data_IF_767406215706
#
_entry.id   IF_767406215706
#
_cell.length_a   1.000
_cell.length_b   1.000
_cell.length_c   1.000
_cell.angle_alpha   90.00
_cell.angle_beta   90.00
_cell.angle_gamma   90.00
#
_symmetry.space_group_name_H-M   'P 1'
#
loop_
_entity.id
_entity.type
_entity.pdbx_description
1 polymer ?
#
# COMPACT_ATOMS: atom_id res chain seq x y z
N UNK A 1 6.97 27.83 -4.52
CA UNK A 1 7.57 28.44 -4.09
C UNK A 1 8.03 28.56 -1.98
N UNK A 2 7.27 29.60 -1.69
CA UNK A 2 6.87 30.19 -0.22
C UNK A 2 6.64 28.38 0.14
N UNK A 3 5.34 28.15 -0.01
CA UNK A 3 4.90 26.63 0.66
C UNK A 3 5.84 25.56 0.55
N UNK A 4 7.06 25.22 -0.05
CA UNK A 4 7.47 24.31 0.00
C UNK A 4 9.25 24.77 0.83
N UNK A 5 9.54 25.52 0.54
CA UNK A 5 10.23 26.56 1.83
C UNK A 5 10.04 25.83 3.05
N UNK A 6 8.71 26.53 3.37
CA UNK A 6 8.17 26.43 4.71
C UNK A 6 8.13 24.60 5.12
N UNK A 7 7.56 24.15 4.40
CA UNK A 7 7.88 22.61 4.53
C UNK A 7 9.24 22.18 4.98
N UNK A 8 10.10 21.96 4.06
CA UNK A 8 11.45 22.22 4.60
C UNK A 8 12.10 22.38 5.62
N UNK A 9 11.35 23.84 6.44
CA UNK A 9 12.01 24.21 7.41
C UNK A 9 11.25 23.50 8.67
N UNK A 10 9.92 23.26 8.54
CA UNK A 10 9.58 21.81 9.35
C UNK A 10 10.19 20.95 9.42
N UNK A 11 10.51 20.59 8.38
CA UNK A 11 11.10 18.91 7.84
C UNK A 11 12.46 18.63 8.67
N UNK A 12 13.48 19.59 8.42
CA UNK A 12 14.83 20.11 8.98
C UNK A 12 14.27 20.50 10.69
N UNK A 13 13.60 20.74 10.82
CA UNK A 13 13.38 21.50 13.08
C UNK A 13 12.83 19.88 13.59
N UNK A 14 11.99 19.10 12.44
CA UNK A 14 11.52 18.19 13.37
C UNK A 14 12.51 16.53 12.73
N UNK A 15 13.11 16.57 11.88
CA UNK A 15 14.33 15.63 11.49
C UNK A 15 15.65 16.09 12.72
N UNK A 16 15.82 17.10 13.11
CA UNK A 16 16.76 17.02 14.46
C UNK A 16 16.56 16.54 15.69
N UNK A 17 15.01 16.55 15.93
CA UNK A 17 14.83 16.71 17.38
C UNK A 17 14.25 14.85 17.09
N UNK A 18 14.35 14.09 16.09
CA UNK A 18 13.49 12.45 16.21
C UNK A 18 14.79 12.08 16.34
N UNK A 19 16.08 12.29 15.71
CA UNK A 19 17.22 12.01 15.28
C UNK A 19 18.28 11.85 17.00
N UNK A 20 17.78 12.78 17.47
CA UNK A 20 18.08 13.09 18.72
C UNK A 20 17.69 11.71 19.69
N UNK A 21 15.93 12.45 19.78
CA UNK A 21 15.24 11.21 20.14
C UNK A 21 15.64 9.80 20.28
N UNK A 22 15.40 9.29 18.75
CA UNK A 22 15.71 8.18 18.44
C UNK A 22 17.00 7.31 19.26
N UNK A 23 18.11 8.19 18.65
CA UNK A 23 19.77 7.93 19.58
C UNK A 23 19.09 7.91 21.28
N UNK A 24 18.91 8.99 21.90
CA UNK A 24 18.73 9.17 23.25
C UNK A 24 17.52 7.55 23.76
N UNK A 25 16.91 7.29 23.14
CA UNK A 25 15.41 6.74 23.84
C UNK A 25 15.91 5.32 23.12
N UNK A 26 16.32 4.72 21.92
CA UNK A 26 16.33 3.48 21.40
C UNK A 26 17.28 3.34 21.42
N UNK A 27 17.88 1.62 22.08
CA UNK A 27 19.39 1.30 22.09
C UNK A 27 20.06 0.84 20.81
N UNK A 28 18.93 0.46 19.81
CA UNK A 28 19.34 0.12 18.91
C UNK A 28 19.91 1.00 17.62
N UNK A 29 19.07 2.81 18.13
CA UNK A 29 19.70 3.46 16.89
C UNK A 29 21.01 4.09 17.87
N UNK A 30 21.18 4.55 18.93
CA UNK A 30 22.11 4.29 19.81
C UNK A 30 23.45 3.74 18.96
N UNK A 31 23.49 2.25 18.96
CA UNK A 31 24.77 1.43 19.10
C UNK A 31 24.85 1.71 17.02
N UNK A 32 23.76 1.97 16.73
CA UNK A 32 24.29 1.93 15.08
C UNK A 32 24.47 3.46 14.53
N UNK A 33 24.20 4.10 15.63
CA UNK A 33 25.29 5.54 15.09
C UNK A 33 26.64 5.48 15.72
N UNK A 34 26.56 4.97 16.76
CA UNK A 34 27.97 4.58 17.12
C UNK A 34 28.84 3.99 16.66
N UNK A 35 28.85 3.02 16.07
CA UNK A 35 29.02 2.08 14.72
C UNK A 35 29.65 2.88 13.64
N UNK A 36 28.80 3.89 13.60
CA UNK A 36 29.82 4.19 12.56
C UNK A 36 30.53 5.73 12.33
N UNK A 37 30.28 6.18 13.99
CA UNK A 37 30.87 7.20 14.14
C UNK A 37 30.01 8.59 13.89
N UNK A 38 28.77 8.41 13.78
CA UNK A 38 27.86 9.11 13.84
C UNK A 38 27.10 9.95 15.02
N UNK A 39 27.21 11.64 14.98
CA UNK A 39 26.68 12.21 16.08
C UNK A 39 24.96 12.95 15.74
N UNK A 40 23.86 12.78 16.55
CA UNK A 40 23.11 13.70 16.33
C UNK A 40 23.07 14.58 15.67
N UNK A 41 23.43 15.17 16.42
CA UNK A 41 24.06 16.71 16.30
C UNK A 41 24.78 17.15 15.34
N UNK A 42 25.02 16.38 14.12
CA UNK A 42 25.72 16.55 12.85
C UNK A 42 24.34 16.37 11.75
N UNK A 43 22.81 15.80 12.32
CA UNK A 43 22.38 16.24 11.22
C UNK A 43 21.81 17.46 11.24
N UNK A 44 21.77 18.06 10.51
CA UNK A 44 21.25 19.60 11.04
C UNK A 44 20.47 19.84 9.40
N UNK A 45 20.78 19.33 8.37
CA UNK A 45 19.71 19.81 7.34
C UNK A 45 19.04 18.26 6.82
N UNK A 46 17.98 18.75 5.77
CA UNK A 46 17.61 17.32 5.36
C UNK A 46 18.71 16.81 4.17
N UNK A 47 19.85 16.63 3.75
CA UNK A 47 20.68 16.58 2.92
C UNK A 47 21.79 15.33 3.90
N UNK A 48 22.04 16.16 5.45
CA UNK A 48 22.57 14.91 5.96
C UNK A 48 21.78 13.85 6.71
N UNK A 49 20.37 13.31 6.32
CA UNK A 49 19.31 12.24 6.64
C UNK A 49 20.11 11.12 5.88
N UNK A 50 20.72 11.34 4.82
CA UNK A 50 21.50 9.99 4.04
C UNK A 50 22.45 9.49 4.81
N UNK A 51 23.46 10.21 5.59
CA UNK A 51 24.73 9.84 6.67
C UNK A 51 23.87 8.48 7.72
N UNK A 52 22.52 8.80 8.09
CA UNK A 52 22.19 7.68 8.84
C UNK A 52 22.28 6.37 8.21
N UNK A 53 22.55 5.44 8.85
CA UNK A 53 22.32 3.99 8.31
C UNK A 53 20.75 3.54 7.78
N UNK A 54 20.32 2.95 6.88
CA UNK A 54 19.04 2.23 6.79
C UNK A 54 18.71 1.36 7.65
N UNK A 55 17.61 1.83 8.23
CA UNK A 55 16.70 0.42 8.92
C UNK A 55 15.84 -0.44 7.89
N UNK A 56 16.07 -1.78 8.32
CA UNK A 56 15.82 -2.61 7.62
C UNK A 56 13.96 -3.83 8.08
N UNK A 57 13.35 -3.68 7.11
CA UNK A 57 12.44 -5.48 8.22
C UNK A 57 13.21 -6.29 9.15
N UNK A 58 14.78 -6.60 8.51
CA UNK A 58 15.24 -7.41 9.60
C UNK A 58 15.64 -7.11 10.69
N UNK A 59 15.96 -5.54 10.88
CA UNK A 59 16.03 -5.46 12.04
C UNK A 59 15.14 -5.20 12.77
N UNK A 60 13.79 -4.57 12.37
CA UNK A 60 12.58 -5.23 13.62
C UNK A 60 12.30 -6.36 14.14
N UNK A 61 12.60 -7.77 13.08
CA UNK A 61 12.18 -8.75 13.69
C UNK A 61 13.36 -9.17 14.62
N UNK A 62 14.42 -8.71 14.26
CA UNK A 62 15.54 -8.97 15.74
C UNK A 62 15.27 -8.41 16.65
N UNK A 63 14.55 -6.97 16.60
CA UNK A 63 14.34 -6.81 18.10
C UNK A 63 13.21 -6.38 18.45
N UNK A 64 12.79 -8.15 18.11
CA UNK A 64 11.12 -8.14 18.59
C UNK A 64 10.77 -8.57 20.34
N UNK A 65 9.69 -8.24 20.77
CA UNK A 65 8.94 -7.99 20.30
C UNK A 65 8.75 -6.42 20.38
N UNK A 66 9.72 -5.73 21.09
CA UNK A 66 9.55 -4.49 21.55
C UNK A 66 10.84 -3.66 21.66
N UNK A 67 12.07 -4.16 21.19
CA UNK A 67 13.26 -3.35 21.46
C UNK A 67 13.84 -2.38 20.68
N UNK A 68 11.97 -1.81 19.81
CA UNK A 68 12.58 -0.88 19.17
C UNK A 68 12.02 0.84 19.72
N UNK A 69 11.75 0.08 21.04
CA UNK A 69 10.50 1.11 22.18
C UNK A 69 11.56 2.34 22.16
N UNK A 70 10.88 3.77 22.04
CA UNK A 70 11.70 5.04 22.46
C UNK A 70 10.58 5.11 23.75
N UNK A 71 9.73 4.59 24.22
CA UNK A 71 8.78 5.25 25.70
C UNK A 71 8.93 3.75 26.64
N UNK A 72 8.75 3.90 27.95
CA UNK A 72 8.53 2.67 28.75
C UNK A 72 6.80 2.11 28.25
N UNK A 73 6.82 0.73 28.41
CA UNK A 73 5.80 0.00 28.29
C UNK A 73 4.34 0.38 28.52
N UNK A 74 4.28 1.19 29.90
CA UNK A 74 2.79 1.33 30.57
C UNK A 74 2.21 2.75 29.81
N UNK A 75 4.03 3.35 28.88
CA UNK A 75 3.02 4.61 28.20
C UNK A 75 2.51 4.05 26.68
N UNK A 76 2.28 2.99 26.81
CA UNK A 76 1.55 1.94 25.37
C UNK A 76 -0.07 2.25 25.69
N UNK A 77 -0.36 2.51 24.24
CA UNK A 77 -1.85 2.34 24.55
C UNK A 77 -2.64 1.16 23.50
N UNK A 78 -1.84 1.44 22.68
CA UNK A 78 -2.17 -0.04 21.93
C UNK A 78 -0.81 -0.67 20.97
N UNK A 79 -1.00 -1.75 20.55
CA UNK A 79 -0.48 -2.84 19.58
C UNK A 79 -1.25 -3.40 18.36
N UNK A 80 0.19 -2.90 17.07
CA UNK A 80 -0.70 -3.96 15.96
C UNK A 80 0.51 -4.79 15.65
N UNK A 81 0.12 -5.51 14.58
CA UNK A 81 1.15 -6.50 13.92
C UNK A 81 1.02 -7.05 12.63
N UNK A 82 1.79 -6.87 11.84
CA UNK A 82 1.75 -7.14 10.51
C UNK A 82 1.67 -9.11 10.14
N UNK A 83 0.75 -9.37 9.17
CA UNK A 83 0.66 -10.60 9.01
C UNK A 83 1.48 -12.01 9.14
N UNK A 84 3.21 -11.24 8.94
CA UNK A 84 4.39 -12.28 9.44
C UNK A 84 4.21 -13.28 8.65
N UNK A 85 4.18 -13.55 7.52
CA UNK A 85 4.02 -14.34 6.18
C UNK A 85 5.01 -15.05 6.59
N UNK A 86 6.51 -14.98 6.93
CA UNK A 86 7.66 -15.36 7.64
C UNK A 86 8.44 -16.09 8.81
N UNK A 87 7.44 -16.07 9.75
CA UNK A 87 7.72 -16.96 11.19
C UNK A 87 6.86 -15.57 11.65
N UNK A 88 7.78 -14.68 12.42
CA UNK A 88 7.24 -13.72 14.32
C UNK A 88 7.15 -12.82 13.50
N UNK A 89 5.72 -12.05 13.76
CA UNK A 89 4.92 -11.27 13.28
C UNK A 89 5.78 -9.39 13.62
N UNK A 90 5.80 -8.43 12.99
CA UNK A 90 6.23 -7.13 12.81
C UNK A 90 5.23 -6.49 14.09
N UNK A 91 5.80 -6.21 15.58
CA UNK A 91 4.85 -5.84 16.17
C UNK A 91 5.01 -4.29 16.36
N UNK A 92 4.01 -3.27 16.35
CA UNK A 92 4.31 -1.94 16.01
C UNK A 92 3.10 -1.31 17.47
N UNK A 93 3.75 -0.22 18.12
CA UNK A 93 3.56 0.07 19.22
C UNK A 93 3.26 1.56 19.31
N UNK A 94 2.03 2.26 19.42
CA UNK A 94 1.37 3.39 20.03
C UNK A 94 1.20 4.13 21.19
N UNK A 95 1.81 4.85 21.37
CA UNK A 95 1.57 5.51 22.53
C UNK A 95 -0.30 6.45 22.29
N UNK A 96 -0.38 7.12 22.89
CA UNK A 96 -2.12 7.87 22.69
C UNK A 96 -1.66 9.10 21.99
N UNK A 97 -0.51 10.06 22.08
CA UNK A 97 -0.28 11.01 21.14
C UNK A 97 -0.11 10.24 19.24
N UNK A 98 0.52 9.09 18.94
CA UNK A 98 0.65 8.66 18.16
C UNK A 98 -0.62 8.36 17.59
N UNK A 99 -1.76 7.79 17.84
CA UNK A 99 -3.32 7.56 17.97
C UNK A 99 -3.67 8.66 17.19
N UNK A 100 -3.67 9.95 17.67
CA UNK A 100 -4.24 10.79 17.78
C UNK A 100 -3.54 11.79 16.27
N UNK A 101 -2.70 11.50 16.26
CA UNK A 101 -1.23 11.64 15.36
C UNK A 101 -2.12 11.17 13.69
N UNK A 102 -1.92 9.56 14.34
CA UNK A 102 -2.81 8.75 12.88
C UNK A 102 -4.09 9.27 12.35
N UNK A 103 -5.03 9.52 13.38
CA UNK A 103 -6.45 9.98 13.47
C UNK A 103 -6.22 11.14 12.44
N UNK A 104 -5.14 12.04 12.83
CA UNK A 104 -5.57 13.38 11.61
C UNK A 104 -4.99 13.56 10.72
N UNK A 105 -4.02 12.37 10.30
CA UNK A 105 -3.21 11.50 8.76
C UNK A 105 -4.67 11.12 8.19
N UNK A 106 -5.26 10.38 8.62
CA UNK A 106 -5.92 9.48 8.14
C UNK A 106 -7.54 10.35 7.81
N UNK A 107 -7.74 11.96 8.86
CA UNK A 107 -8.82 12.50 8.93
C UNK A 107 -8.36 13.69 6.97
N UNK A 108 -6.99 13.87 7.10
CA UNK A 108 -6.78 14.87 5.71
C UNK A 108 -6.49 14.12 4.52
N UNK A 109 -6.86 12.75 4.82
CA UNK A 109 -7.04 11.66 3.60
C UNK A 109 -8.47 11.77 3.26
N UNK A 110 -9.06 11.21 3.94
CA UNK A 110 -10.47 11.57 3.94
C UNK A 110 -10.85 12.74 3.30
N UNK A 111 -10.33 14.04 3.44
CA UNK A 111 -10.21 15.47 3.56
C UNK A 111 -9.87 15.54 1.72
N UNK A 112 -8.71 15.14 1.31
CA UNK A 112 -8.22 14.76 -0.26
C UNK A 112 -9.41 14.38 -0.73
N UNK A 113 -10.06 12.83 -0.92
CA UNK A 113 -10.78 12.06 -1.72
C UNK A 113 -12.53 13.22 -1.68
N UNK A 114 -12.69 13.99 -0.55
CA UNK A 114 -14.08 15.05 -0.73
C UNK A 114 -14.81 14.36 0.28
N UNK A 115 -14.63 13.22 1.38
CA UNK A 115 -15.06 13.27 2.21
C UNK A 115 -15.70 14.41 3.00
N UNK A 116 -16.51 14.00 3.81
CA UNK A 116 -16.82 15.18 4.84
C UNK A 116 -17.69 15.05 5.95
N UNK A 117 -17.51 15.65 7.31
CA UNK A 117 -18.43 15.88 8.18
C UNK A 117 -19.89 15.28 8.16
N UNK A 118 -20.60 14.13 8.80
CA UNK A 118 -21.63 13.59 8.45
C UNK A 118 -22.30 12.49 7.03
N UNK A 119 -20.89 12.51 6.48
CA UNK A 119 -20.75 11.62 5.10
C UNK A 119 -20.86 9.64 6.11
N UNK A 120 -21.63 8.62 5.34
CA UNK A 120 -21.54 7.39 5.83
C UNK A 120 -19.88 6.70 5.44
N UNK A 121 -19.28 6.63 6.29
CA UNK A 121 -18.12 5.20 5.40
C UNK A 121 -18.67 3.82 5.80
N UNK A 122 -18.64 2.91 5.09
CA UNK A 122 -18.36 1.67 5.13
C UNK A 122 -16.85 0.97 4.99
N UNK A 123 -16.12 0.71 5.93
CA UNK A 123 -14.98 0.17 5.90
C UNK A 123 -14.94 -1.36 5.91
N UNK A 124 -14.71 -1.72 4.96
CA UNK A 124 -14.38 -3.01 4.43
C UNK A 124 -12.90 -3.75 5.09
N UNK A 125 -12.10 -2.98 5.33
CA UNK A 125 -10.72 -3.55 5.84
C UNK A 125 -11.11 -4.37 7.31
N UNK A 126 -10.39 -5.68 7.32
CA UNK A 126 -10.07 -6.19 8.66
C UNK A 126 -9.95 -5.48 9.71
N UNK A 127 -10.85 -5.65 10.57
CA UNK A 127 -10.58 -5.17 11.90
C UNK A 127 -9.96 -6.70 12.58
N UNK A 128 -9.00 -6.25 13.40
CA UNK A 128 -7.52 -7.08 14.27
C UNK A 128 -6.39 -6.64 14.63
N UNK A 129 -5.42 -7.15 14.52
CA UNK A 129 -3.80 -6.97 14.40
C UNK A 129 -3.54 -6.25 13.54
N UNK A 130 -4.29 -5.99 12.62
CA UNK A 130 -3.74 -4.79 11.11
C UNK A 130 -3.94 -3.79 11.31
N UNK A 131 -3.42 -2.47 10.76
CA UNK A 131 -3.76 -1.29 10.86
C UNK A 131 -4.48 -1.00 10.06
N UNK A 132 -5.37 -1.70 9.03
CA UNK A 132 -6.16 -0.78 8.17
C UNK A 132 -7.38 -0.72 8.65
N UNK A 133 -8.07 -1.71 8.61
CA UNK A 133 -9.69 -1.19 9.85
C UNK A 133 -9.64 0.13 10.55
N UNK A 134 -8.66 -0.18 11.76
CA UNK A 134 -8.51 1.08 12.51
C UNK A 134 -7.76 2.44 12.17
N UNK A 135 -7.32 2.36 11.13
CA UNK A 135 -6.79 3.50 10.64
C UNK A 135 -7.79 4.65 10.17
N UNK A 136 -8.73 3.50 9.08
CA UNK A 136 -9.73 4.61 8.35
C UNK A 136 -10.51 4.34 9.94
N UNK A 137 -11.02 3.85 10.39
CA UNK A 137 -12.02 4.27 11.71
C UNK A 137 -11.81 5.18 12.28
N UNK A 138 -10.45 5.45 12.43
CA UNK A 138 -10.07 6.71 13.72
C UNK A 138 -10.06 8.15 12.70
N UNK A 139 -9.35 7.70 11.60
CA UNK A 139 -9.66 9.10 10.55
C UNK A 139 -11.24 9.54 10.18
N UNK A 140 -12.16 8.57 10.17
CA UNK A 140 -13.66 9.10 10.25
C UNK A 140 -13.89 9.40 11.34
N UNK A 141 -13.48 9.02 12.89
CA UNK A 141 -14.32 9.98 13.40
C UNK A 141 -13.41 11.18 13.93
N UNK A 142 -12.30 11.38 13.68
CA UNK A 142 -11.56 12.85 12.82
C UNK A 142 -12.24 13.85 12.54
N UNK A 143 -12.46 13.17 11.35
CA UNK A 143 -13.62 14.58 10.63
C UNK A 143 -15.16 14.45 10.80
N UNK A 144 -15.52 13.66 11.84
CA UNK A 144 -17.21 13.75 12.01
C UNK A 144 -17.69 12.96 10.98
N UNK A 145 -16.98 12.07 10.50
CA UNK A 145 -17.62 10.90 9.46
C UNK A 145 -18.50 10.10 10.33
N UNK A 146 -19.80 9.01 9.76
CA UNK A 146 -20.43 8.03 10.47
C UNK A 146 -19.84 6.93 9.94
N UNK A 147 -19.06 5.79 10.72
CA UNK A 147 -18.30 4.89 10.29
C UNK A 147 -19.04 3.70 10.60
N UNK A 148 -19.38 2.91 9.46
CA UNK A 148 -20.17 1.06 9.67
C UNK A 148 -18.90 0.21 9.46
N UNK A 149 -18.25 0.15 10.68
CA UNK A 149 -17.26 -1.43 10.99
C UNK A 149 -17.51 -2.80 10.14
N UNK A 150 -17.76 -2.66 8.87
CA UNK A 150 -18.10 -4.36 8.43
C UNK A 150 -17.11 -4.82 8.47
N UNK A 151 -16.16 -4.63 8.82
CA UNK A 151 -14.98 -5.50 7.55
C UNK A 151 -14.90 -6.10 6.88
N UNK A 152 -13.99 -7.22 6.37
CA UNK A 152 -14.30 -7.73 4.74
C UNK A 152 -14.97 -9.15 4.92
N UNK A 153 -15.40 -9.29 4.16
CA UNK A 153 -16.19 -10.44 3.22
C UNK A 153 -17.64 -10.47 4.01
N UNK A 154 -18.22 -11.26 4.07
CA UNK A 154 -20.14 -11.42 3.95
C UNK A 154 -20.79 -10.44 3.01
N UNK A 155 -20.13 -10.75 1.82
CA UNK A 155 -20.82 -9.66 0.18
C UNK A 155 -22.60 -9.26 0.79
N UNK A 156 -23.08 -10.40 0.68
CA UNK A 156 -24.87 -9.99 1.09
C UNK A 156 -24.95 -8.82 1.43
N UNK A 157 -24.48 -9.08 3.06
CA UNK A 157 -24.25 -8.06 4.03
C UNK A 157 -23.88 -6.99 3.44
N UNK A 158 -22.77 -6.35 2.85
CA UNK A 158 -22.11 -5.52 2.36
C UNK A 158 -23.20 -4.85 1.74
N UNK A 159 -23.68 -5.66 0.83
CA UNK A 159 -24.82 -4.67 -0.17
C UNK A 159 -26.06 -4.33 0.93
N UNK A 160 -26.66 -5.00 1.55
CA UNK A 160 -27.70 -4.52 2.32
C UNK A 160 -26.91 -3.29 2.95
N UNK A 161 -25.98 -3.43 3.91
CA UNK A 161 -26.06 -1.98 4.64
C UNK A 161 -25.01 -0.79 3.91
N UNK A 162 -24.66 -1.09 2.41
CA UNK A 162 -24.47 0.37 1.26
C UNK A 162 -25.65 0.51 1.32
N UNK A 163 -26.59 -0.41 1.14
CA UNK A 163 -28.27 0.37 0.59
C UNK A 163 -28.91 1.40 1.60
N UNK A 164 -29.28 -0.05 3.25
CA UNK A 164 -30.28 0.31 3.72
C UNK A 164 -29.16 2.14 4.90
N UNK A 165 -27.92 2.17 4.20
CA UNK A 165 -27.06 3.05 5.09
C UNK A 165 -27.15 4.40 4.38
N UNK A 166 -27.46 4.18 3.35
CA UNK A 166 -27.16 4.99 2.06
C UNK A 166 -25.25 5.84 2.49
N UNK A 167 -24.59 4.32 2.11
CA UNK A 167 -23.59 4.55 2.43
C UNK A 167 -22.70 5.36 0.81
N UNK A 168 -22.46 6.39 1.16
CA UNK A 168 -21.48 7.49 0.08
C UNK A 168 -20.27 6.67 -0.01
N UNK A 169 -19.12 6.63 1.29
CA UNK A 169 -17.81 5.96 0.82
C UNK A 169 -17.63 5.07 1.28
N UNK A 170 -16.67 4.51 0.26
CA UNK A 170 -16.41 3.11 0.58
C UNK A 170 -14.87 2.89 0.96
N UNK A 171 -14.34 1.97 1.46
CA UNK A 171 -13.09 1.70 1.95
C UNK A 171 -12.55 0.59 1.87
N UNK A 172 -11.37 -0.33 0.94
CA UNK A 172 -11.39 -1.58 1.22
C UNK A 172 -10.21 -2.20 -0.06
N UNK A 173 -9.59 -3.06 0.39
CA UNK A 173 -8.77 -3.49 -0.75
C UNK A 173 -9.54 -3.65 -2.33
N UNK A 174 -8.39 -2.96 -3.22
CA UNK A 174 -9.22 -3.12 -5.02
C UNK A 174 -9.38 -4.11 -5.43
N UNK A 175 -9.07 -5.61 -5.06
CA UNK A 175 -9.28 -6.48 -5.76
C UNK A 175 -11.16 -6.88 -4.95
N UNK A 176 -11.15 -6.99 -3.88
CA UNK A 176 -12.37 -6.77 -3.06
C UNK A 176 -13.50 -6.36 -4.08
N UNK A 177 -13.12 -5.05 -3.93
CA UNK A 177 -14.09 -4.01 -4.93
C UNK A 177 -14.37 -4.68 -6.40
N UNK A 178 -13.43 -5.01 -7.14
CA UNK A 178 -13.46 -5.26 -8.27
C UNK A 178 -14.19 -7.03 -8.02
N UNK A 179 -14.21 -7.72 -7.16
CA UNK A 179 -15.10 -9.00 -6.87
C UNK A 179 -16.32 -8.56 -6.51
N UNK A 180 -17.17 -7.20 -5.92
CA UNK A 180 -17.81 -6.79 -5.73
C UNK A 180 -18.44 -6.06 -6.75
N UNK A 181 -18.04 -6.03 -7.80
CA UNK A 181 -18.37 -5.34 -9.49
C UNK A 181 -19.38 -6.45 -9.90
N UNK A 182 -18.25 -7.79 -9.95
CA UNK A 182 -19.24 -8.94 -10.18
C UNK A 182 -20.34 -9.79 -9.58
N UNK A 183 -20.14 -9.80 -8.14
CA UNK A 183 -20.96 -10.33 -6.96
C UNK A 183 -22.19 -9.38 -6.96
N UNK A 184 -22.75 -7.82 -7.64
CA UNK A 184 -23.24 -6.82 -7.34
C UNK A 184 -24.22 -7.48 -8.08
N UNK A 185 -23.80 -7.69 -9.97
CA UNK A 185 -24.82 -8.13 -11.11
C UNK A 185 -25.43 -9.26 -10.67
N UNK A 186 -24.53 -10.69 -10.44
CA UNK A 186 -24.83 -12.10 -9.86
C UNK A 186 -26.13 -11.53 -8.70
N UNK A 187 -26.43 -10.55 -7.79
CA UNK A 187 -27.38 -10.53 -6.92
C UNK A 187 -28.42 -9.72 -7.68
N UNK A 188 -28.35 -9.07 -8.80
CA UNK A 188 -29.51 -8.60 -9.46
C UNK A 188 -29.64 -7.41 -8.82
N UNK A 189 -28.66 -6.24 -7.97
CA UNK A 189 -28.48 -5.31 -8.03
C UNK A 189 -28.13 -4.09 -9.20
N UNK A 190 -28.48 -2.80 -9.28
CA UNK A 190 -28.16 -2.13 -10.13
C UNK A 190 -27.60 -0.88 -8.93
N UNK A 191 -25.62 -1.13 -9.37
CA UNK A 191 -24.45 -0.18 -8.57
C UNK A 191 -25.19 1.24 -8.45
N UNK A 192 -25.40 1.96 -9.36
CA UNK A 192 -25.67 3.22 -9.97
C UNK A 192 -27.18 3.79 -9.09
N UNK A 193 -28.14 2.93 -8.83
CA UNK A 193 -29.53 3.46 -8.83
C UNK A 193 -29.71 3.16 -7.20
N UNK A 194 -29.47 1.81 -6.72
CA UNK A 194 -29.47 1.29 -5.42
C UNK A 194 -28.45 1.42 -4.78
N UNK A 195 -27.74 1.79 -4.80
CA UNK A 195 -26.10 2.47 -3.70
C UNK A 195 -26.14 4.12 -4.49
N UNK A 196 -25.68 4.76 -3.16
CA UNK A 196 -25.79 6.34 -3.08
C UNK A 196 -23.84 6.52 -3.32
N UNK A 197 -22.84 6.10 -3.75
CA UNK A 197 -21.66 5.66 -3.33
C UNK A 197 -21.10 7.05 -4.40
N UNK A 198 -20.15 7.67 -3.69
CA UNK A 198 -19.57 8.66 -4.19
C UNK A 198 -17.66 8.51 -4.37
N UNK A 199 -17.45 8.08 -3.19
CA UNK A 199 -15.78 7.79 -3.09
C UNK A 199 -15.49 6.56 -2.57
N UNK A 200 -14.58 6.01 -3.09
CA UNK A 200 -13.52 5.10 -2.86
C UNK A 200 -12.30 4.67 -2.55
N UNK A 201 -11.86 4.79 -1.58
CA UNK A 201 -10.43 4.59 -1.09
C UNK A 201 -9.92 3.49 -0.97
N UNK A 202 -9.12 2.83 -1.68
CA UNK A 202 -8.55 1.48 -2.14
C UNK A 202 -6.94 1.24 -1.63
N UNK A 203 -6.66 0.62 -1.50
CA UNK A 203 -5.17 0.33 -1.25
C UNK A 203 -4.84 -0.92 -0.41
N UNK A 204 -3.85 -1.17 -0.07
CA UNK A 204 -2.65 -2.38 0.99
C UNK A 204 -2.64 -3.38 -0.30
N UNK A 205 -2.62 -2.92 -1.28
CA UNK A 205 -2.42 -3.55 -2.72
C UNK A 205 -1.93 -3.27 -4.09
N UNK A 206 -0.90 -3.67 -4.85
CA UNK A 206 -1.14 -2.47 -6.25
C UNK A 206 -2.42 -2.80 -6.97
N UNK A 207 -2.67 -1.98 -7.85
CA UNK A 207 -4.00 -2.46 -8.68
C UNK A 207 -3.58 -1.90 -9.82
N UNK A 208 -4.37 -1.56 -11.06
CA UNK A 208 -4.58 -0.93 -12.32
C UNK A 208 -5.42 -0.09 -12.43
N UNK A 209 -5.27 0.61 -13.96
CA UNK A 209 -5.97 1.77 -14.08
C UNK A 209 -7.42 0.72 -14.94
N UNK A 210 -7.01 -0.16 -15.10
CA UNK A 210 -8.29 -0.44 -15.70
C UNK A 210 -9.51 -1.53 -14.62
N UNK A 211 -8.75 -1.75 -13.73
CA UNK A 211 -9.41 -1.78 -12.36
C UNK A 211 -10.05 -0.94 -11.84
N UNK A 212 -9.54 0.31 -11.84
CA UNK A 212 -9.68 1.47 -11.28
C UNK A 212 -11.25 1.96 -11.85
N UNK A 213 -10.85 1.93 -13.63
CA UNK A 213 -12.34 2.41 -14.90
C UNK A 213 -13.46 1.39 -14.40
N UNK A 214 -12.88 -0.04 -14.27
CA UNK A 214 -13.94 -0.98 -13.84
C UNK A 214 -14.84 -0.67 -12.56
N UNK A 215 -14.38 -0.24 -11.97
CA UNK A 215 -14.93 0.02 -10.02
C UNK A 215 -15.98 1.39 -10.49
N UNK A 216 -15.36 2.67 -10.84
CA UNK A 216 -15.74 3.97 -11.41
C UNK A 216 -16.75 3.80 -11.83
N UNK A 217 -16.83 3.05 -13.06
CA UNK A 217 -17.68 2.88 -13.99
C UNK A 217 -18.99 1.69 -13.57
N UNK A 218 -18.70 0.58 -12.60
CA UNK A 218 -20.23 -0.20 -11.99
C UNK A 218 -20.86 0.67 -11.08
N UNK A 219 -20.32 1.39 -10.14
CA UNK A 219 -20.70 1.69 -8.80
C UNK A 219 -21.12 2.90 -8.91
N UNK A 220 -20.26 4.16 -9.79
CA UNK A 220 -20.70 5.85 -10.23
C UNK A 220 -19.63 6.29 -8.61
N UNK A 221 -18.42 5.96 -8.54
CA UNK A 221 -18.23 6.58 -7.62
C UNK A 221 -16.63 7.03 -8.57
N UNK A 222 -15.97 7.49 -7.35
CA UNK A 222 -14.43 8.31 -7.54
C UNK A 222 -13.15 7.26 -6.99
N UNK A 223 -12.66 6.64 -7.27
CA UNK A 223 -11.70 6.03 -6.71
C UNK A 223 -10.45 6.51 -6.54
N UNK A 224 -9.77 6.39 -5.10
CA UNK A 224 -8.37 6.96 -4.67
C UNK A 224 -7.44 6.08 -4.25
N UNK A 225 -6.50 6.02 -4.75
CA UNK A 225 -5.00 4.89 -4.05
C UNK A 225 -4.45 6.13 -2.81
N UNK A 226 -4.81 5.03 -1.83
CA UNK A 226 -3.97 5.31 -0.86
C UNK A 226 -2.72 4.38 -0.59
N UNK A 227 -1.64 5.05 0.06
CA UNK A 227 -0.31 4.12 0.20
C UNK A 227 -0.49 4.59 1.87
N UNK A 228 0.08 3.06 2.60
CA UNK A 228 0.47 2.90 3.77
C UNK A 228 1.05 1.66 4.38
N UNK A 229 1.85 1.97 5.32
CA UNK A 229 2.95 0.19 5.64
C UNK A 229 2.17 0.15 7.70
N UNK A 230 2.14 -0.91 7.72
CA UNK A 230 2.13 -1.36 9.52
C UNK A 230 3.10 -0.14 10.20
N UNK A 231 4.48 -0.38 9.98
CA UNK A 231 5.79 0.11 10.43
C UNK A 231 5.72 1.96 10.56
N UNK A 232 4.82 2.60 9.60
CA UNK A 232 4.51 3.82 9.24
C UNK A 232 3.01 4.28 9.43
N UNK A 233 2.40 4.39 10.69
CA UNK A 233 1.43 4.37 11.45
C UNK A 233 0.18 3.42 10.65
N UNK A 234 0.38 2.70 9.60
CA UNK A 234 -0.52 2.07 8.86
C UNK A 234 -0.93 2.56 7.18
N UNK A 235 -2.33 2.28 7.14
CA UNK A 235 -3.14 3.75 6.35
C UNK A 235 -2.49 5.02 6.24
N UNK A 236 -2.62 6.09 5.51
CA UNK A 236 -2.79 7.49 5.42
C UNK A 236 -1.51 8.06 5.37
N UNK A 237 -0.46 7.16 5.11
CA UNK A 237 1.04 7.74 5.05
C UNK A 237 0.77 8.88 3.27
N UNK A 238 0.63 7.97 2.20
CA UNK A 238 0.34 8.63 0.95
C UNK A 238 -1.13 8.95 1.01
N UNK A 239 -1.61 9.22 -0.08
CA UNK A 239 -3.30 9.69 -0.82
C UNK A 239 -2.85 10.11 -2.06
N UNK A 240 -4.31 9.49 -3.00
CA UNK A 240 -4.17 10.48 -4.55
C UNK A 240 -4.61 11.67 -4.31
N UNK A 241 -4.55 12.71 -4.60
CA UNK A 241 -5.94 13.35 -5.33
C UNK A 241 -6.58 13.47 -6.72
N UNK A 242 -7.85 14.08 -6.60
CA UNK A 242 -8.11 14.46 -7.97
C UNK A 242 -7.68 14.90 -9.30
N UNK A 243 -6.60 14.79 -8.99
CA UNK A 243 -5.46 15.13 -10.57
C UNK A 243 -5.07 13.59 -11.34
N UNK A 244 -4.75 12.85 -10.21
CA UNK A 244 -4.46 11.41 -10.35
C UNK A 244 -2.76 11.43 -10.86
N UNK A 245 -2.26 12.11 -10.34
CA UNK A 245 -0.71 12.11 -11.00
C UNK A 245 0.16 11.74 -9.77
N UNK A 246 0.17 10.95 -9.03
CA UNK A 246 1.17 10.64 -7.82
C UNK A 246 0.42 11.03 -6.51
N UNK A 247 0.57 9.93 -5.20
CA UNK A 247 0.12 9.87 -3.75
C UNK A 247 0.43 10.95 -3.67
N UNK A 248 0.34 11.90 -2.66
CA UNK A 248 0.90 13.11 -1.94
C UNK A 248 1.12 12.31 -0.74
N UNK A 249 2.23 12.30 -0.34
CA UNK A 249 3.04 11.93 1.05
C UNK A 249 2.74 13.00 1.73
N UNK A 250 2.72 12.93 3.10
CA UNK A 250 2.27 14.07 4.27
C UNK A 250 3.77 14.52 4.62
N UNK A 251 4.45 15.08 4.20
CA UNK A 251 6.14 15.37 3.65
C UNK A 251 6.19 16.31 5.31
N UNK A 252 5.37 16.96 6.10
CA UNK A 252 5.36 17.18 7.43
C UNK A 252 5.34 15.94 8.92
N UNK A 253 5.31 14.89 8.25
CA UNK A 253 4.65 14.14 9.32
C UNK A 253 5.72 12.88 8.84
N UNK A 254 6.24 12.58 7.20
CA UNK A 254 7.41 11.75 6.57
C UNK A 254 8.50 12.55 6.10
N UNK A 255 9.70 12.18 5.68
CA UNK A 255 10.57 12.55 4.87
C UNK A 255 10.43 11.36 4.15
N UNK A 256 10.49 11.10 2.92
CA UNK A 256 10.43 10.23 1.58
C UNK A 256 11.89 10.52 0.83
N UNK A 257 12.74 9.45 0.39
CA UNK A 257 13.53 9.46 -0.12
C UNK A 257 13.72 8.22 -1.33
N UNK A 258 14.08 8.12 -2.25
CA UNK A 258 14.29 6.92 -3.21
C UNK A 258 16.11 6.78 -3.01
N UNK A 259 16.00 5.38 -2.92
CA UNK A 259 17.28 5.23 -3.16
C UNK A 259 17.51 3.85 -4.13
N UNK A 260 18.75 3.34 -4.54
CA UNK A 260 19.04 1.99 -5.38
C UNK A 260 18.96 0.86 -4.38
N UNK A 261 17.92 0.35 -4.36
CA UNK A 261 17.80 -1.29 -3.91
C UNK A 261 19.05 -1.93 -3.14
N UNK A 262 20.04 -2.11 -4.22
CA UNK A 262 21.24 -2.43 -3.70
C UNK A 262 22.46 -2.23 -3.23
N UNK A 263 22.42 -1.05 -3.91
CA UNK A 263 23.61 -0.26 -3.16
C UNK A 263 22.63 0.76 -1.83
N UNK A 264 21.71 1.30 -1.55
CA UNK A 264 21.11 2.19 -0.91
C UNK A 264 21.83 3.67 -0.76
N UNK A 265 22.02 4.06 -1.60
CA UNK A 265 22.40 5.45 -2.20
C UNK A 265 21.39 5.93 -2.57
N UNK A 266 21.23 7.11 -1.96
CA UNK A 266 19.98 7.72 -2.44
C UNK A 266 20.54 8.67 -4.08
N UNK A 267 19.35 8.51 -4.71
CA UNK A 267 19.06 8.41 -5.91
C UNK A 267 18.55 10.15 -6.29
N UNK A 268 18.27 10.27 -7.01
CA UNK A 268 17.92 11.99 -7.80
C UNK A 268 16.52 11.99 -7.66
N UNK A 269 15.23 12.99 -7.06
CA UNK A 269 13.99 13.33 -7.27
C UNK A 269 13.59 13.10 -8.87
N UNK A 270 12.66 12.19 -8.67
CA UNK A 270 12.37 11.58 -10.36
C UNK A 270 13.03 10.60 -10.92
N UNK A 271 13.74 9.94 -10.03
CA UNK A 271 14.64 8.06 -10.20
C UNK A 271 13.72 7.42 -9.89
N UNK A 272 13.96 5.75 -10.34
CA UNK A 272 12.93 4.87 -10.14
C UNK A 272 14.02 4.49 -8.83
N UNK A 273 13.75 3.87 -7.90
CA UNK A 273 14.54 3.46 -6.83
C UNK A 273 13.18 2.91 -5.46
N UNK A 274 14.23 2.36 -4.66
CA UNK A 274 13.58 2.11 -3.27
C UNK A 274 12.90 3.05 -2.50
N UNK A 275 11.53 3.09 -1.81
CA UNK A 275 11.05 4.19 -1.19
C UNK A 275 11.74 3.98 0.14
N UNK A 276 12.40 4.83 0.71
CA UNK A 276 12.62 5.23 1.84
C UNK A 276 12.05 6.05 3.31
N UNK A 277 11.37 5.72 4.09
CA UNK A 277 10.89 6.54 5.06
C UNK A 277 11.50 6.69 6.47
N UNK A 278 11.78 8.12 6.78
CA UNK A 278 12.18 8.77 8.16
C UNK A 278 10.58 9.52 8.77
N UNK A 279 10.23 8.74 9.62
CA UNK A 279 8.84 9.43 10.74
C UNK A 279 8.98 10.39 11.58
N UNK A 280 8.83 11.95 11.20
CA UNK A 280 9.32 13.04 12.01
C UNK A 280 8.79 12.99 13.49
N UNK A 281 8.03 12.04 14.05
CA UNK A 281 7.12 12.66 15.14
C UNK A 281 6.20 11.48 15.62
N UNK A 282 6.93 10.13 15.61
CA UNK A 282 6.93 9.41 16.31
C UNK A 282 6.93 9.45 17.72
N UNK A 283 6.25 8.48 18.42
CA UNK A 283 6.91 8.34 20.01
C UNK A 283 6.75 6.98 20.20
N UNK A 284 6.68 6.42 20.21
CA UNK A 284 6.51 5.15 20.53
C UNK A 284 7.36 4.26 19.89
N UNK A 285 7.73 4.23 18.75
CA UNK A 285 8.51 3.32 17.84
C UNK A 285 8.90 4.41 16.66
N UNK A 286 9.92 5.54 16.69
CA UNK A 286 10.68 6.37 15.52
C UNK A 286 11.36 5.56 14.50
N UNK A 287 11.10 5.74 13.76
CA UNK A 287 11.95 5.02 12.18
C UNK A 287 12.56 5.87 11.43
N UNK A 288 13.36 5.45 11.86
CA UNK A 288 14.97 6.50 10.73
C UNK A 288 15.37 5.70 9.34
N UNK A 289 14.84 5.95 8.33
CA UNK A 289 15.46 5.81 6.61
C UNK A 289 15.01 4.49 7.01
N UNK A 290 14.05 3.92 7.41
CA UNK A 290 12.85 2.99 6.83
C UNK A 290 12.78 2.17 5.60
N UNK A 291 13.52 1.07 5.23
CA UNK A 291 13.25 0.36 3.46
C UNK A 291 11.89 -0.15 3.30
N UNK A 292 10.93 0.55 2.70
CA UNK A 292 9.71 -0.35 2.91
C UNK A 292 9.92 -1.35 1.72
N UNK A 293 10.94 -1.30 0.57
CA UNK A 293 11.26 -2.66 0.15
C UNK A 293 10.09 -1.79 -1.25
N UNK A 294 8.95 -1.12 -1.20
CA UNK A 294 8.38 -0.67 -2.54
C UNK A 294 9.44 0.18 -3.71
N UNK A 295 9.25 -0.56 -4.58
CA UNK A 295 9.68 0.65 -5.66
C UNK A 295 8.73 2.16 -6.72
N UNK A 296 9.27 2.84 -6.57
CA UNK A 296 8.16 4.38 -7.09
C UNK A 296 9.33 5.07 -7.37
N UNK A 297 8.80 6.33 -7.22
CA UNK A 297 9.82 7.97 -7.97
C UNK A 297 9.20 8.98 -6.82
N UNK A 298 9.97 9.71 -6.51
CA UNK A 298 9.70 10.48 -5.57
C UNK A 298 9.77 12.38 -6.47
N UNK A 299 8.39 12.98 -6.30
CA UNK A 299 8.22 14.29 -7.52
C UNK A 299 8.18 15.29 -6.20
N UNK A 300 8.54 16.13 -6.30
CA UNK A 300 8.77 17.39 -5.42
C UNK A 300 7.96 18.65 -5.93
N UNK A 301 7.40 18.66 -6.81
CA UNK A 301 6.91 19.71 -7.81
C UNK A 301 5.71 19.87 -7.43
N UNK A 302 5.46 21.15 -7.28
CA UNK A 302 4.08 21.83 -7.02
C UNK A 302 2.52 20.78 -7.62
N UNK A 303 2.06 20.29 -7.13
CA UNK A 303 0.63 19.39 -8.26
C UNK A 303 -0.24 20.40 -8.47
N UNK A 304 -0.90 20.59 -9.01
CA UNK A 304 -2.20 21.40 -10.00
C UNK A 304 -3.04 21.05 -9.12
N UNK A 305 -3.52 20.63 -7.69
CA UNK A 305 -4.23 20.64 -6.75
C UNK A 305 -4.17 21.56 -5.97
N UNK A 306 -3.13 22.43 -5.83
CA UNK A 306 -2.40 23.87 -4.78
C UNK A 306 -1.60 22.19 -3.54
N UNK A 307 -1.37 21.26 -3.87
CA UNK A 307 -0.60 21.32 -2.59
C UNK A 307 0.30 20.80 -2.70
N UNK A 308 1.70 20.78 -1.95
CA UNK A 308 2.81 21.36 -1.99
C UNK A 308 3.71 20.05 -0.87
N UNK A 309 3.34 19.37 -0.65
CA UNK A 309 3.69 17.79 -0.31
C UNK A 309 4.36 16.75 -1.66
N UNK A 310 5.59 16.40 -1.21
CA UNK A 310 5.98 15.57 -1.91
C UNK A 310 4.79 14.52 -2.86
N UNK A 311 5.52 13.73 -3.96
CA UNK A 311 4.48 12.87 -4.33
C UNK A 311 5.28 11.38 -4.60
N UNK A 312 4.20 10.39 -4.27
CA UNK A 312 5.28 8.90 -4.86
C UNK A 312 4.48 8.64 -6.31
N UNK A 313 4.96 7.93 -6.94
CA UNK A 313 4.30 7.65 -8.37
C UNK A 313 3.54 6.51 -7.46
N UNK A 314 2.58 5.75 -8.23
CA UNK A 314 1.68 4.78 -7.67
C UNK A 314 3.16 3.77 -7.57
N UNK A 315 2.65 2.72 -7.00
CA UNK A 315 3.59 1.45 -6.16
C UNK A 315 3.90 0.46 -7.77
N UNK A 316 5.10 0.51 -8.30
CA UNK A 316 5.15 -0.41 -9.55
C UNK A 316 4.91 -2.43 -9.15
N UNK A 317 5.91 -2.40 -7.94
CA UNK A 317 5.85 -3.29 -7.29
C UNK A 317 7.20 -3.36 -6.18
N UNK A 318 7.24 -4.26 -5.80
CA UNK A 318 8.39 -4.50 -4.48
C UNK A 318 9.83 -5.69 -4.55
N UNK A 319 11.04 -5.14 -4.44
CA UNK A 319 11.93 -5.45 -4.55
C UNK A 319 12.47 -6.76 -3.81
N UNK A 320 11.15 -6.93 -2.89
CA UNK A 320 11.60 -8.59 -2.28
C UNK A 320 10.59 -9.16 -3.24
N UNK A 321 9.43 -8.71 -3.61
CA UNK A 321 8.34 -9.82 -4.53
C UNK A 321 8.55 -9.76 -6.30
N UNK A 322 9.75 -8.92 -6.41
CA UNK A 322 10.41 -9.35 -7.88
C UNK A 322 10.95 -11.05 -7.93
N UNK A 323 10.00 -11.42 -8.79
CA UNK A 323 10.36 -12.43 -9.25
C UNK A 323 11.86 -13.02 -10.58
N UNK A 324 12.54 -13.14 -10.36
CA UNK A 324 13.92 -13.41 -11.62
C UNK A 324 13.61 -14.96 -11.98
N UNK A 325 13.74 -14.86 -13.42
CA UNK A 325 12.72 -16.07 -14.37
C UNK A 325 13.70 -15.94 -15.25
N UNK A 326 14.39 -17.17 -15.48
CA UNK A 326 15.94 -16.91 -16.61
C UNK A 326 16.69 -15.81 -16.62
N UNK A 327 16.95 -15.36 -15.55
CA UNK A 327 17.83 -13.67 -15.56
C UNK A 327 16.90 -12.22 -15.45
N UNK A 328 15.47 -12.55 -16.12
CA UNK A 328 14.81 -11.48 -16.19
C UNK A 328 14.16 -10.96 -14.81
N UNK A 329 13.49 -9.47 -14.27
CA UNK A 329 13.19 -9.43 -13.26
C UNK A 329 11.50 -9.24 -13.82
N UNK A 330 10.90 -9.79 -13.53
CA UNK A 330 9.29 -9.91 -13.64
C UNK A 330 8.55 -9.41 -12.43
N UNK A 331 7.77 -8.40 -12.35
CA UNK A 331 6.82 -7.87 -11.62
C UNK A 331 5.46 -8.14 -11.54
N UNK A 332 4.70 -9.37 -11.00
CA UNK A 332 3.68 -9.78 -10.51
C UNK A 332 2.51 -8.49 -11.17
N UNK A 333 2.59 -7.29 -11.27
CA UNK A 333 1.42 -5.91 -11.24
C UNK A 333 2.08 -6.19 -13.02
N UNK A 334 3.08 -6.46 -13.34
CA UNK A 334 3.06 -6.45 -14.94
C UNK A 334 2.06 -7.07 -15.43
N UNK A 335 2.23 -8.87 -15.03
CA UNK A 335 1.02 -9.59 -15.49
C UNK A 335 -0.23 -9.45 -15.47
N UNK A 336 -0.26 -8.38 -14.16
CA UNK A 336 -2.00 -7.99 -13.97
C UNK A 336 -2.36 -7.10 -15.15
N UNK A 337 -1.36 -6.05 -15.39
CA UNK A 337 -1.77 -4.99 -16.25
C UNK A 337 -2.12 -5.42 -17.61
N UNK A 338 -1.40 -6.72 -17.91
CA UNK A 338 -1.36 -7.29 -19.63
C UNK A 338 -3.09 -8.12 -19.25
N UNK A 339 -3.82 -8.85 -18.35
CA UNK A 339 -4.73 -9.81 -18.11
C UNK A 339 -5.63 -8.79 -18.21
N UNK A 340 -5.63 -7.94 -17.48
CA UNK A 340 -6.88 -6.71 -16.90
C UNK A 340 -7.05 -6.08 -18.68
N UNK A 341 -6.22 -5.87 -19.34
CA UNK A 341 -6.10 -5.31 -20.67
C UNK A 341 -7.05 -6.44 -22.02
N UNK A 342 -7.37 -7.53 -21.55
CA UNK A 342 -7.31 -8.09 -22.45
C UNK A 342 -9.65 -8.78 -21.77
N UNK A 343 -10.12 -7.98 -22.62
CA UNK A 343 -11.37 -8.16 -21.98
C UNK A 343 -11.89 -9.33 -22.33
N UNK A 344 -12.12 -10.82 -22.72
CA UNK A 344 -12.18 -11.84 -22.33
C UNK A 344 -11.98 -12.13 -21.57
N UNK A 345 -11.27 -12.12 -20.79
CA UNK A 345 -10.28 -12.42 -19.25
C UNK A 345 -11.10 -12.25 -17.86
N UNK A 346 -11.28 -13.14 -16.93
CA UNK A 346 -12.20 -12.54 -15.64
C UNK A 346 -10.71 -11.97 -14.89
N UNK A 347 -11.23 -11.81 -13.89
CA UNK A 347 -10.37 -11.11 -12.92
C UNK A 347 -9.63 -11.48 -12.16
N UNK A 348 -9.58 -13.14 -11.80
CA UNK A 348 -9.01 -13.54 -11.05
C UNK A 348 -7.73 -14.39 -11.85
N UNK A 349 -6.67 -14.42 -11.37
CA UNK A 349 -5.67 -15.00 -12.03
C UNK A 349 -5.01 -15.71 -10.98
N UNK A 350 -3.72 -16.42 -11.17
CA UNK A 350 -2.35 -17.17 -10.74
C UNK A 350 -1.42 -17.07 -11.42
N UNK A 351 0.12 -17.08 -10.86
CA UNK A 351 1.02 -16.72 -11.27
C UNK A 351 1.73 -18.08 -10.13
N UNK A 352 2.29 -18.34 -11.01
CA UNK A 352 2.76 -19.52 -10.95
C UNK A 352 4.68 -19.87 -11.35
N UNK A 353 5.34 -19.80 -10.64
CA UNK A 353 6.91 -19.96 -10.37
C UNK A 353 7.43 -21.47 -10.09
N UNK A 354 8.17 -22.01 -11.41
CA UNK A 354 8.77 -23.49 -10.67
C UNK A 354 9.73 -23.42 -11.25
N UNK A 355 10.43 -24.29 -10.72
CA UNK A 355 12.23 -25.00 -11.12
C UNK A 355 12.07 -26.38 -11.76
N UNK A 356 12.32 -26.91 -12.52
CA UNK A 356 12.47 -28.12 -13.31
C UNK A 356 14.11 -27.91 -13.73
N UNK A 357 14.63 -27.88 -15.11
CA UNK A 357 15.73 -27.58 -15.53
C UNK A 357 16.17 -26.16 -15.88
N UNK A 358 14.78 -25.47 -15.94
CA UNK A 358 14.83 -23.72 -16.11
C UNK A 358 14.03 -23.45 -15.03
N UNK A 359 13.74 -22.27 -14.60
CA UNK A 359 12.80 -21.04 -14.26
C UNK A 359 11.45 -21.00 -15.16
N UNK A 360 10.35 -21.45 -15.02
CA UNK A 360 9.00 -21.39 -16.01
C UNK A 360 8.14 -20.69 -15.11
N UNK A 361 7.43 -19.53 -15.84
CA UNK A 361 6.17 -18.86 -15.34
C UNK A 361 5.24 -19.52 -16.16
N UNK A 362 4.31 -19.60 -15.45
CA UNK A 362 2.74 -20.73 -15.83
C UNK A 362 1.90 -19.22 -15.37
N UNK A 363 0.86 -19.11 -15.97
CA UNK A 363 -0.17 -17.89 -15.70
C UNK A 363 -1.40 -18.66 -15.78
N UNK A 364 -2.40 -18.61 -14.72
CA UNK A 364 -3.65 -19.29 -15.05
C UNK A 364 -4.31 -18.17 -15.06
N UNK A 365 -5.62 -18.38 -15.62
CA UNK A 365 -6.40 -16.96 -15.63
C UNK A 365 -7.74 -17.48 -16.01
N UNK A 366 -9.14 -16.57 -15.02
CA UNK A 366 -10.28 -17.60 -15.60
C UNK A 366 -10.96 -16.52 -17.14
N UNK A 367 -11.76 -17.35 -17.74
CA UNK A 367 -12.64 -16.77 -18.87
C UNK A 367 -13.72 -17.67 -19.03
N UNK A 368 -15.16 -17.07 -19.79
CA UNK A 368 -16.33 -17.78 -19.86
C UNK A 368 -16.29 -19.02 -20.44
N UNK A 369 -16.76 -20.03 -20.22
CA UNK A 369 -16.69 -21.60 -20.46
C UNK A 369 -16.69 -21.83 -22.32
N UNK A 370 -17.11 -21.25 -22.61
CA UNK A 370 -17.07 -21.21 -24.33
C UNK A 370 -15.73 -20.96 -24.77
N UNK A 371 -14.87 -19.65 -24.18
CA UNK A 371 -13.60 -19.63 -24.59
C UNK A 371 -12.31 -20.29 -23.36
N UNK A 372 -12.43 -21.09 -23.07
CA UNK A 372 -11.82 -21.81 -22.12
C UNK A 372 -10.18 -22.70 -23.02
N UNK A 373 -11.08 -23.02 -24.14
CA UNK A 373 -10.27 -23.79 -25.13
C UNK A 373 -10.11 -22.70 -26.49
N UNK A 374 -9.92 -21.86 -26.22
CA UNK A 374 -9.87 -20.58 -27.60
C UNK A 374 -8.86 -20.90 -27.84
N UNK A 375 -7.81 -21.14 -29.16
CA UNK A 375 -6.96 -20.85 -29.30
C UNK A 375 -5.76 -19.62 -29.67
N UNK A 376 -6.98 -18.98 -29.92
CA UNK A 376 -6.83 -17.09 -30.65
C UNK A 376 -6.62 -16.43 -29.36
N UNK A 377 -7.14 -16.51 -28.58
CA UNK A 377 -7.39 -15.90 -26.81
C UNK A 377 -6.02 -16.75 -26.35
N UNK A 378 -5.82 -17.76 -26.45
CA UNK A 378 -4.57 -18.16 -25.53
C UNK A 378 -3.23 -17.62 -26.46
N UNK A 379 -3.41 -17.83 -27.61
CA UNK A 379 -2.08 -17.38 -28.48
C UNK A 379 -1.95 -15.34 -28.16
N UNK A 380 -3.12 -14.78 -28.23
CA UNK A 380 -2.79 -13.30 -27.62
C UNK A 380 -2.40 -13.13 -26.27
N UNK A 381 -2.79 -13.68 -25.18
CA UNK A 381 -2.73 -13.55 -24.10
C UNK A 381 -1.16 -14.11 -23.75
N UNK A 382 -0.46 -15.00 -24.68
CA UNK A 382 0.84 -15.60 -24.55
C UNK A 382 1.84 -14.40 -25.34
N UNK A 383 1.32 -14.13 -26.49
CA UNK A 383 2.28 -12.72 -26.73
C UNK A 383 1.95 -11.27 -26.04
N UNK A 384 0.72 -11.29 -25.40
CA UNK A 384 0.59 -9.47 -25.10
C UNK A 384 1.78 -9.99 -23.58
N UNK A 385 2.00 -11.11 -22.76
CA UNK A 385 2.93 -11.65 -21.70
C UNK A 385 4.42 -11.56 -22.14
N UNK A 386 4.56 -11.95 -23.61
CA UNK A 386 5.64 -11.68 -24.02
C UNK A 386 6.91 -10.88 -24.41
N UNK A 387 5.46 -9.78 -24.67
CA UNK A 387 5.46 -8.55 -25.51
C UNK A 387 6.28 -7.56 -23.72
N UNK A 388 5.46 -7.50 -23.12
CA UNK A 388 5.92 -6.90 -21.88
C UNK A 388 6.92 -7.19 -20.55
N UNK A 389 7.30 -8.94 -20.29
CA UNK A 389 7.68 -9.66 -19.71
C UNK A 389 9.10 -9.54 -20.23
N UNK A 390 9.40 -9.70 -21.86
CA UNK A 390 10.41 -10.18 -22.68
C UNK A 390 10.85 -11.53 -22.45
N UNK A 391 9.90 -12.57 -21.89
CA UNK A 391 10.08 -13.93 -21.00
C UNK A 391 8.67 -14.52 -21.75
N UNK A 392 8.57 -15.61 -21.77
CA UNK A 392 7.48 -16.66 -22.23
C UNK A 392 7.13 -16.90 -21.02
N UNK A 393 5.58 -17.31 -21.38
CA UNK A 393 5.12 -17.70 -20.05
C UNK A 393 3.62 -18.88 -20.40
N UNK A 394 3.88 -19.73 -19.76
CA UNK A 394 2.58 -20.95 -20.05
C UNK A 394 1.22 -20.10 -19.45
N UNK A 395 0.48 -20.34 -20.38
CA UNK A 395 -0.81 -19.80 -19.97
C UNK A 395 -1.85 -21.16 -20.33
N UNK A 396 -2.48 -21.01 -18.98
CA UNK A 396 -3.50 -22.07 -18.68
C UNK A 396 -4.76 -20.77 -18.68
N UNK A 397 -6.27 -21.25 -19.48
CA UNK A 397 -7.58 -20.58 -19.65
C UNK A 397 -8.59 -21.30 -18.96
N UNK A 398 -8.79 -20.65 -17.71
CA UNK A 398 -10.17 -21.88 -16.81
C UNK A 398 -11.10 -20.84 -16.91
N UNK A 399 -12.14 -21.97 -16.78
CA UNK A 399 -13.63 -21.41 -16.77
C UNK A 399 -13.88 -20.60 -14.93
N UNK A 400 -14.67 -19.34 -15.41
CA UNK A 400 -15.09 -18.61 -14.96
C UNK A 400 -15.35 -19.47 -13.21
N UNK A 401 -14.77 -18.98 -12.11
CA UNK A 401 -15.47 -19.43 -10.42
C UNK A 401 -14.48 -20.94 -10.01
N UNK A 402 -13.37 -20.91 -11.03
CA UNK A 402 -12.40 -21.93 -10.48
C UNK A 402 -11.22 -21.70 -9.82
N UNK A 403 -10.69 -20.22 -9.58
CA UNK A 403 -9.56 -20.08 -8.85
C UNK A 403 -10.66 -19.64 -8.13
N UNK A 404 -9.29 -19.69 -7.03
CA UNK A 404 -10.01 -19.16 -5.40
C UNK A 404 -10.01 -17.49 -5.10
N UNK A 405 -11.41 -16.99 -5.28
CA UNK A 405 -11.52 -15.54 -4.54
C UNK A 405 -11.19 -15.32 -3.01
N UNK A 406 -10.70 -14.26 -2.71
CA UNK A 406 -9.99 -13.91 -1.28
C UNK A 406 -11.87 -13.08 -1.27
N UNK A 407 -11.83 -12.88 -0.28
CA UNK A 407 -13.47 -12.57 0.54
C UNK A 407 -12.97 -11.60 1.92
N UNK A 408 -11.35 -11.75 1.85
CA UNK A 408 -10.93 -11.60 3.25
C UNK A 408 -9.60 -11.25 3.06
N UNK A 409 -8.84 -10.40 3.10
CA UNK A 409 -7.70 -9.87 2.84
C UNK A 409 -6.62 -9.63 1.96
N UNK A 410 -5.64 -9.69 1.22
CA UNK A 410 -5.11 -9.56 0.22
C UNK A 410 -4.98 -11.20 -0.86
N UNK A 411 -5.43 -10.92 -1.94
CA UNK A 411 -5.29 -12.24 -2.61
C UNK A 411 -4.22 -12.66 -2.80
N UNK A 412 -3.59 -13.90 -2.88
CA UNK A 412 -2.87 -14.63 -2.57
C UNK A 412 -2.49 -15.00 -4.43
N UNK A 413 -1.85 -14.07 -4.89
CA UNK A 413 -2.03 -14.58 -6.13
C UNK A 413 -0.37 -14.69 -7.32
N UNK A 414 0.16 -15.01 -6.31
CA UNK A 414 1.78 -15.62 -6.64
C UNK A 414 2.27 -16.75 -5.73
N UNK A 415 2.73 -17.88 -6.38
CA UNK A 415 2.74 -19.30 -6.46
C UNK A 415 4.23 -19.35 -6.58
N UNK A 416 5.21 -19.09 -5.64
CA UNK A 416 6.88 -19.29 -6.09
C UNK A 416 7.07 -20.75 -5.51
N UNK A 417 6.86 -21.82 -6.18
CA UNK A 417 7.16 -23.52 -5.94
C UNK A 417 8.60 -24.02 -5.95
N UNK A 418 9.72 -22.57 -6.34
CA UNK A 418 10.70 -23.20 -6.31
C UNK A 418 11.36 -23.22 -4.95
N UNK A 419 11.86 -24.63 -4.59
CA UNK A 419 12.39 -24.83 -3.70
C UNK A 419 13.64 -23.86 -3.03
N UNK A 420 13.56 -22.93 -1.89
CA UNK A 420 14.29 -21.88 -0.66
C UNK A 420 15.15 -23.16 -0.30
N UNK A 421 16.94 -22.63 -1.37
CA UNK A 421 17.64 -23.10 -0.71
C UNK A 421 18.02 -22.34 0.53
#
# INVERSE_FOLDING_TARGET
MLKLKQLRLIQEKKIRKIVRYAYQNVPFYRKRFDQVGLKPESIRKLEDVAKIPLTAKSDLINNYPLGMLAVPADRLYCLHASSGTTGKPIVVAYTRGDLERWARLMGRTYDVAGVRKGDVVQNMFGYGLFTGGLGFHYGARAIGATIVPTSSGNTKRQFLLMKDLRTRVVTGTPSYMVYLCEASRAGGYDPKRDFNLKVGIFGAEPWSEEARRKIEDVFGLRAYDIYGMSELYGPGVAIECGQKNGLHVWGDEFLVETVNPDTGEVLEPGEEGELVFTMLSREAMPLLRYRSRDLSRVFEEECACGRYHPRIQRIKGRSDDMLIIGGVNVFPSQIEHVLMNIPDLGDQYQIIVSHKELDRLAVKVETSADKVNDPALLKKVQGDLLAVLGISADVELVALGTLPRSEVGKAQRVFDLRQKQ
#
